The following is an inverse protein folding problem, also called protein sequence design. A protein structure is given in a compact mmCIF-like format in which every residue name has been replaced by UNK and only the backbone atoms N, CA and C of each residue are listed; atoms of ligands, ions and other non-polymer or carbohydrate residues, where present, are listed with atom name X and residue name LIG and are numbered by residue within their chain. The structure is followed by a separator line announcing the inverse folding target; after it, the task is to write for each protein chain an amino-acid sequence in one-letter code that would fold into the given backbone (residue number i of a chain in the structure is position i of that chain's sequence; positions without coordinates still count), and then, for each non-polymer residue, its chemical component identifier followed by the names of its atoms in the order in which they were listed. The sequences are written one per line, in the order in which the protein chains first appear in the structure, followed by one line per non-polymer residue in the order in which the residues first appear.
data_IF_125102031482
#
_entry.id   IF_125102031482
#
_cell.length_a   1.000
_cell.length_b   1.000
_cell.length_c   1.000
_cell.angle_alpha   90.00
_cell.angle_beta   90.00
_cell.angle_gamma   90.00
#
_symmetry.space_group_name_H-M   'P 1'
#
loop_
_entity.id
_entity.type
_entity.pdbx_description
1 polymer ?
#
# COMPACT_ATOMS: atom_id res chain seq x y z
N UNK A 1 -18.51 -0.70 -4.22
CA UNK A 1 -19.38 -0.56 -2.95
C UNK A 1 -20.79 -1.22 -2.79
N UNK A 2 -21.46 -0.97 -3.62
CA UNK A 2 -23.12 -1.51 -4.18
C UNK A 2 -22.80 -2.74 -4.49
N UNK A 3 -21.45 -2.61 -5.41
CA UNK A 3 -21.27 -4.30 -6.44
C UNK A 3 -20.57 -5.41 -5.21
N UNK A 4 -19.62 -4.83 -4.80
CA UNK A 4 -19.18 -6.14 -3.53
C UNK A 4 -20.21 -6.03 -2.57
N UNK A 5 -21.15 -5.67 -1.95
CA UNK A 5 -22.28 -6.38 -1.17
C UNK A 5 -23.37 -6.80 -1.89
N UNK A 6 -23.25 -6.75 -3.30
CA UNK A 6 -24.11 -7.65 -4.08
C UNK A 6 -23.11 -9.04 -4.60
N UNK A 7 -21.72 -9.45 -4.50
CA UNK A 7 -20.82 -10.11 -4.79
C UNK A 7 -20.76 -10.99 -3.49
N UNK A 8 -20.90 -10.50 -2.36
CA UNK A 8 -20.75 -10.95 -0.83
C UNK A 8 -21.51 -11.56 -0.58
N UNK A 9 -23.55 -11.56 -1.39
CA UNK A 9 -24.72 -11.56 -0.54
C UNK A 9 -24.94 -11.00 0.58
N UNK A 10 -24.49 -9.59 1.09
CA UNK A 10 -24.81 -9.05 1.99
C UNK A 10 -25.71 -7.75 1.56
N UNK A 11 -26.99 -7.48 2.24
CA UNK A 11 -28.19 -6.23 2.19
C UNK A 11 -29.16 -7.35 0.60
N UNK A 12 -30.34 -7.07 0.96
CA UNK A 12 -31.52 -6.91 0.04
C UNK A 12 -30.79 -5.51 -0.77
N UNK A 13 -31.26 -5.32 -2.13
CA UNK A 13 -30.88 -3.68 -2.62
C UNK A 13 -32.00 -2.97 -1.90
N UNK A 14 -32.90 -3.04 -1.75
CA UNK A 14 -34.01 -2.69 -0.67
C UNK A 14 -33.53 -1.87 0.41
N UNK A 15 -32.44 -2.46 1.60
CA UNK A 15 -31.88 -2.20 2.73
C UNK A 15 -30.65 -1.45 2.40
N UNK A 16 -29.51 -1.98 2.03
CA UNK A 16 -28.07 -1.92 1.39
C UNK A 16 -28.10 0.25 1.61
N UNK A 17 -28.88 1.05 0.84
CA UNK A 17 -28.67 2.92 1.37
C UNK A 17 -28.99 2.91 2.68
N UNK A 18 -29.69 2.55 3.38
CA UNK A 18 -30.20 2.69 4.87
C UNK A 18 -28.90 2.32 5.54
N UNK A 19 -28.41 1.05 5.16
CA UNK A 19 -27.37 0.76 6.17
C UNK A 19 -26.11 1.67 6.19
N UNK A 20 -25.82 2.36 4.61
CA UNK A 20 -24.74 3.35 4.64
C UNK A 20 -25.02 4.60 4.92
N UNK A 21 -26.42 4.71 5.23
CA UNK A 21 -27.00 5.88 5.67
C UNK A 21 -26.60 6.43 6.98
N UNK A 22 -26.76 5.39 7.53
CA UNK A 22 -27.17 4.59 9.12
C UNK A 22 -25.49 4.88 9.49
N UNK A 23 -24.53 4.51 8.32
CA UNK A 23 -23.41 4.60 9.23
C UNK A 23 -22.38 5.59 8.76
N UNK A 24 -23.08 6.54 8.41
CA UNK A 24 -22.65 7.81 8.13
C UNK A 24 -23.17 8.87 9.30
N UNK A 25 -24.74 8.81 9.07
CA UNK A 25 -25.31 8.95 10.67
C UNK A 25 -24.72 9.00 11.78
N UNK A 26 -24.14 7.94 12.14
CA UNK A 26 -23.26 7.40 13.39
C UNK A 26 -21.81 7.74 13.39
N UNK A 27 -21.16 8.39 12.08
CA UNK A 27 -19.58 8.88 12.13
C UNK A 27 -19.06 7.69 12.08
N UNK A 28 -19.22 6.55 11.66
CA UNK A 28 -17.98 5.36 11.75
C UNK A 28 -17.77 5.63 10.08
N UNK A 29 -18.09 5.90 9.21
CA UNK A 29 -17.44 6.09 7.64
C UNK A 29 -17.52 7.48 7.39
N UNK A 30 -16.95 8.20 6.72
CA UNK A 30 -17.00 9.59 6.36
C UNK A 30 -16.67 9.71 4.54
N UNK A 31 -16.62 10.91 3.47
CA UNK A 31 -16.47 11.05 2.84
C UNK A 31 -15.50 12.05 2.31
N UNK A 32 -14.51 11.77 1.38
CA UNK A 32 -13.14 12.12 1.56
C UNK A 32 -13.15 12.03 0.01
N UNK A 33 -13.61 13.19 -0.79
CA UNK A 33 -13.27 13.53 -2.13
C UNK A 33 -14.89 12.91 -2.57
N UNK A 34 -14.04 12.11 -3.53
CA UNK A 34 -14.99 10.78 -4.45
C UNK A 34 -14.95 9.57 -3.59
N UNK A 35 -14.12 9.23 -2.56
CA UNK A 35 -14.02 8.10 -2.33
C UNK A 35 -14.80 7.63 -0.25
N UNK A 36 -14.75 6.78 -0.18
CA UNK A 36 -16.00 6.49 1.32
C UNK A 36 -14.61 5.86 2.26
N UNK A 37 -14.28 6.16 3.02
CA UNK A 37 -12.92 6.31 4.31
C UNK A 37 -13.74 5.74 5.92
N UNK A 38 -13.08 4.65 6.20
CA UNK A 38 -13.76 4.66 7.96
C UNK A 38 -13.02 6.03 8.62
N UNK A 39 -13.84 6.34 9.54
CA UNK A 39 -13.14 6.92 10.93
C UNK A 39 -12.81 6.38 11.89
N UNK A 40 -12.15 6.88 12.78
CA UNK A 40 -10.83 6.07 13.82
C UNK A 40 -12.10 5.77 14.64
N UNK A 41 -13.62 6.16 14.88
CA UNK A 41 -14.23 5.54 15.96
C UNK A 41 -14.89 3.75 14.89
N UNK A 42 -14.58 4.22 13.88
CA UNK A 42 -15.55 3.22 12.70
C UNK A 42 -14.25 1.95 13.14
N UNK A 43 -13.22 1.96 13.02
CA UNK A 43 -11.93 1.39 13.66
C UNK A 43 -12.17 0.63 14.83
N UNK A 44 -12.08 1.64 15.88
CA UNK A 44 -12.32 1.49 17.09
C UNK A 44 -13.28 0.50 17.28
N UNK A 45 -14.25 0.59 16.67
CA UNK A 45 -15.81 -0.50 16.90
C UNK A 45 -15.30 -1.54 16.44
N UNK A 46 -14.94 -1.77 15.34
CA UNK A 46 -14.03 -3.17 14.89
C UNK A 46 -13.52 -3.46 15.61
N UNK A 47 -12.13 -2.87 16.02
CA UNK A 47 -10.74 -3.36 17.02
C UNK A 47 -11.67 -4.00 18.45
N UNK A 48 -12.49 -3.30 18.84
CA UNK A 48 -13.50 -3.78 20.12
C UNK A 48 -14.21 -5.03 20.08
N UNK A 49 -14.68 -5.37 18.60
CA UNK A 49 -15.50 -6.65 18.21
C UNK A 49 -14.34 -7.66 18.50
N UNK A 50 -13.92 -8.56 19.55
CA UNK A 50 -12.97 -9.83 19.74
C UNK A 50 -13.54 -10.99 18.77
N UNK A 51 -15.03 -10.90 18.96
CA UNK A 51 -15.73 -11.95 18.07
C UNK A 51 -15.08 -11.72 16.58
N UNK A 52 -14.37 -12.70 15.92
CA UNK A 52 -13.98 -12.52 14.61
C UNK A 52 -15.57 -12.94 13.49
N UNK A 53 -16.06 -13.86 13.82
CA UNK A 53 -16.78 -14.11 13.54
C UNK A 53 -18.25 -13.61 12.90
N UNK A 54 -18.51 -12.52 14.14
CA UNK A 54 -19.56 -11.38 14.08
C UNK A 54 -18.97 -10.49 12.82
N UNK A 55 -17.70 -10.61 12.64
CA UNK A 55 -16.87 -9.38 11.46
C UNK A 55 -17.27 -9.55 10.46
N UNK A 56 -17.33 -11.19 9.62
CA UNK A 56 -17.48 -11.88 8.77
C UNK A 56 -18.85 -11.78 7.83
N UNK A 57 -18.02 -11.04 6.65
CA UNK A 57 -18.90 -11.37 5.56
C UNK A 57 -19.77 -12.40 5.04
N UNK A 58 -18.94 -13.54 5.40
CA UNK A 58 -19.58 -14.71 4.96
C UNK A 58 -20.74 -15.39 5.73
N UNK A 59 -20.35 -15.37 7.33
CA UNK A 59 -21.55 -15.41 7.88
C UNK A 59 -22.91 -14.85 7.34
N UNK A 60 -23.01 -13.38 7.58
CA UNK A 60 -23.70 -12.47 6.86
C UNK A 60 -24.40 -12.84 5.60
N UNK A 61 -23.86 -13.48 4.59
CA UNK A 61 -24.09 -13.97 3.43
C UNK A 61 -24.84 -15.10 3.42
N UNK A 62 -24.46 -16.08 4.68
CA UNK A 62 -25.25 -17.30 5.12
C UNK A 62 -26.61 -17.36 5.42
N UNK A 63 -26.86 -16.23 6.18
CA UNK A 63 -27.95 -15.71 6.93
C UNK A 63 -29.10 -15.23 5.86
N UNK A 64 -28.44 -14.51 5.25
CA UNK A 64 -29.17 -13.69 3.77
C UNK A 64 -30.01 -15.20 2.87
N UNK A 65 -29.08 -16.09 2.90
CA UNK A 65 -29.26 -17.28 2.06
C UNK A 65 -30.42 -18.03 3.20
N UNK A 66 -30.07 -18.30 4.07
CA UNK A 66 -31.35 -19.34 4.72
C UNK A 66 -32.85 -18.67 5.47
N UNK A 67 -32.33 -16.83 5.17
CA UNK A 67 -33.70 -16.22 5.07
C UNK A 67 -34.59 -16.34 3.81
N UNK A 68 -33.30 -16.53 2.99
CA UNK A 68 -34.37 -16.93 0.98
C UNK A 68 -35.06 -18.49 1.39
N UNK A 69 -34.30 -18.98 1.72
CA UNK A 69 -34.83 -20.56 1.73
C UNK A 69 -36.44 -20.54 2.41
N UNK A 70 -35.86 -19.86 3.60
CA UNK A 70 -37.35 -19.77 4.68
C UNK A 70 -38.72 -18.81 3.64
N UNK A 71 -37.93 -17.92 3.11
CA UNK A 71 -39.28 -17.27 2.13
C UNK A 71 -39.51 -17.93 0.82
N UNK A 72 -38.98 -18.95 0.48
CA UNK A 72 -39.59 -20.21 -0.39
C UNK A 72 -40.24 -21.93 0.23
N UNK A 73 -39.92 -21.09 1.80
CA UNK A 73 -40.55 -22.38 2.25
C UNK A 73 -39.74 -24.07 2.33
N UNK A 74 -38.40 -23.71 1.79
CA UNK A 74 -37.03 -24.52 2.22
C UNK A 74 -36.33 -25.21 3.10
N UNK A 75 -36.43 -24.18 4.30
CA UNK A 75 -36.22 -24.10 5.37
C UNK A 75 -37.69 -23.14 6.48
N UNK A 76 -37.12 -24.13 7.83
CA UNK A 76 -38.02 -24.06 8.66
C UNK A 76 -37.87 -22.82 9.34
N UNK A 77 -38.64 -21.94 9.84
CA UNK A 77 -38.36 -20.38 10.56
C UNK A 77 -38.01 -20.41 11.95
N UNK A 78 -38.42 -21.33 12.55
CA UNK A 78 -38.42 -22.40 14.10
C UNK A 78 -37.10 -22.74 14.18
N UNK A 79 -35.94 -23.56 13.43
CA UNK A 79 -35.11 -23.97 13.42
C UNK A 79 -34.07 -22.79 13.04
N UNK A 80 -34.38 -21.79 12.28
CA UNK A 80 -33.55 -20.90 11.98
C UNK A 80 -33.39 -20.18 13.15
N UNK A 81 -34.33 -19.29 14.30
CA UNK A 81 -34.79 -19.14 15.40
C UNK A 81 -33.76 -19.51 16.68
N UNK A 82 -33.93 -21.19 16.76
CA UNK A 82 -33.47 -21.98 17.40
C UNK A 82 -32.07 -21.57 17.31
N UNK A 83 -31.25 -21.86 15.82
CA UNK A 83 -30.00 -21.69 16.00
C UNK A 83 -29.99 -20.51 16.16
N UNK A 84 -30.24 -19.26 16.06
CA UNK A 84 -30.04 -17.67 16.34
C UNK A 84 -29.86 -17.40 17.85
N UNK A 85 -30.66 -18.23 18.47
CA UNK A 85 -31.09 -18.19 19.90
C UNK A 85 -29.66 -19.09 20.47
N UNK A 86 -28.99 -20.26 20.60
CA UNK A 86 -27.71 -20.96 20.75
C UNK A 86 -26.81 -19.83 20.16
N UNK A 87 -26.84 -18.90 19.24
CA UNK A 87 -25.23 -18.50 18.86
C UNK A 87 -25.37 -17.37 19.67
N UNK A 88 -26.72 -16.72 19.81
CA UNK A 88 -26.52 -15.10 21.00
C UNK A 88 -26.29 -16.08 22.02
N UNK A 89 -26.68 -17.03 22.76
CA UNK A 89 -26.40 -17.36 23.82
C UNK A 89 -24.83 -17.47 24.07
N UNK A 90 -23.92 -18.29 22.76
CA UNK A 90 -22.47 -18.18 23.20
C UNK A 90 -22.05 -17.16 23.22
N UNK A 91 -22.69 -16.10 21.94
CA UNK A 91 -21.82 -15.21 22.09
C UNK A 91 -21.96 -14.11 23.49
N UNK A 92 -22.71 -13.62 24.08
CA UNK A 92 -23.13 -13.74 25.67
C UNK A 92 -22.20 -14.19 26.27
N UNK A 93 -22.17 -15.31 26.20
CA UNK A 93 -21.43 -16.62 27.26
C UNK A 93 -20.16 -16.09 26.97
N UNK A 94 -19.45 -16.21 25.86
CA UNK A 94 -18.25 -16.23 25.58
C UNK A 94 -17.45 -13.88 25.73
N UNK A 95 -18.82 -12.96 25.26
CA UNK A 95 -18.45 -11.82 26.05
C UNK A 95 -18.48 -11.80 27.64
N UNK A 96 -19.24 -12.09 28.20
CA UNK A 96 -19.23 -12.35 29.86
C UNK A 96 -17.71 -12.75 30.17
N UNK A 97 -17.53 -14.32 29.66
CA UNK A 97 -16.40 -14.49 29.94
C UNK A 97 -14.98 -14.31 29.92
N UNK A 98 -14.67 -13.00 28.48
CA UNK A 98 -13.65 -12.05 28.35
C UNK A 98 -13.51 -10.94 29.23
N UNK A 99 -12.90 -10.30 29.72
CA UNK A 99 -11.77 -10.09 30.95
C UNK A 99 -12.15 -8.30 30.69
N UNK A 100 -12.82 -8.09 29.11
CA UNK A 100 -12.53 -6.93 28.68
C UNK A 100 -13.67 -5.75 29.05
N UNK A 101 -13.24 -4.81 30.12
CA UNK A 101 -13.96 -3.85 30.31
C UNK A 101 -13.70 -2.94 29.12
N UNK A 102 -15.01 -2.71 28.36
CA UNK A 102 -14.97 -1.44 27.37
C UNK A 102 -16.30 -0.39 27.54
N UNK A 103 -15.93 0.92 27.89
CA UNK A 103 -16.71 1.95 28.05
C UNK A 103 -16.73 2.46 26.52
N UNK A 104 -17.49 2.36 25.43
CA UNK A 104 -17.81 3.70 23.97
C UNK A 104 -18.36 4.78 24.93
N UNK A 105 -17.88 5.93 25.28
CA UNK A 105 -19.09 7.42 25.03
C UNK A 105 -18.28 8.37 23.90
N UNK A 106 -19.52 8.81 23.09
CA UNK A 106 -18.67 9.45 21.83
C UNK A 106 -18.43 10.75 22.73
N UNK A 107 -18.14 10.94 23.61
CA UNK A 107 -17.57 12.42 23.87
C UNK A 107 -16.02 12.56 24.35
N UNK A 108 -15.51 13.17 24.17
CA UNK A 108 -13.70 13.33 24.66
C UNK A 108 -12.80 12.26 24.46
N UNK A 109 -12.01 12.83 24.59
CA UNK A 109 -10.46 12.47 24.40
C UNK A 109 -10.07 12.31 25.72
N UNK A 110 -9.67 10.90 26.35
CA UNK A 110 -8.24 10.87 26.76
C UNK A 110 -7.85 9.66 26.76
N UNK A 111 -6.30 9.45 26.47
CA UNK A 111 -5.70 8.24 26.72
C UNK A 111 -5.82 7.08 28.21
N UNK A 112 -6.23 6.17 28.41
CA UNK A 112 -5.11 5.52 28.91
C UNK A 112 -4.97 3.86 28.58
N UNK A 113 -3.87 3.82 28.13
CA UNK A 113 -2.95 2.09 28.22
C UNK A 113 -3.65 1.22 29.31
N UNK A 114 -3.68 -0.06 28.78
CA UNK A 114 -2.56 -1.07 29.29
C UNK A 114 -2.92 -2.20 28.63
N UNK A 115 -1.63 -3.00 28.42
CA UNK A 115 -1.31 -4.19 27.59
C UNK A 115 -2.63 -5.10 27.83
N UNK A 116 -2.33 -6.25 26.99
CA UNK A 116 -1.65 -7.37 27.20
C UNK A 116 -1.52 -8.11 25.76
N UNK A 117 -0.70 -9.03 25.32
CA UNK A 117 0.23 -9.70 23.96
C UNK A 117 -0.94 -10.68 23.38
N UNK A 118 -0.78 -11.22 22.04
CA UNK A 118 -0.04 -12.22 21.08
C UNK A 118 -0.89 -11.97 19.90
N UNK A 119 0.18 -11.92 19.24
CA UNK A 119 0.57 -12.44 17.82
C UNK A 119 -0.95 -12.50 16.67
N UNK A 120 -1.17 -12.51 15.77
CA UNK A 120 0.12 -12.25 14.78
C UNK A 120 -0.56 -11.99 13.13
N UNK A 121 -0.54 -10.77 12.70
CA UNK A 121 -0.38 -10.61 11.02
C UNK A 121 0.61 -9.05 10.87
N UNK A 122 1.76 -9.06 10.38
CA UNK A 122 2.78 -8.01 10.30
C UNK A 122 2.16 -6.89 10.08
N UNK A 123 1.31 -5.92 10.56
CA UNK A 123 1.56 -4.25 10.45
C UNK A 123 3.13 -4.58 11.30
N UNK A 124 4.23 -3.68 10.28
CA UNK A 124 5.62 -3.67 10.30
C UNK A 124 5.41 -2.40 11.10
N UNK A 125 5.71 -2.62 12.61
CA UNK A 125 5.87 -1.19 12.93
C UNK A 125 7.04 -0.94 13.69
N UNK A 126 7.18 0.26 13.86
CA UNK A 126 8.70 0.88 14.78
C UNK A 126 8.93 0.75 15.72
N UNK A 127 8.34 0.53 16.65
CA UNK A 127 7.74 0.49 17.84
C UNK A 127 8.47 -0.84 18.83
N UNK A 128 9.09 -1.41 19.60
CA UNK A 128 9.74 -2.11 19.81
C UNK A 128 11.19 -2.61 18.97
N UNK A 129 11.54 -2.30 18.31
CA UNK A 129 12.43 -3.02 17.47
C UNK A 129 13.98 -2.69 18.28
N UNK A 130 15.11 -3.07 18.53
CA UNK A 130 15.77 -3.02 18.62
C UNK A 130 16.39 -1.60 17.87
N UNK A 131 17.49 -1.19 19.03
CA UNK A 131 18.01 0.23 18.82
C UNK A 131 18.86 0.08 17.63
N UNK A 132 19.26 0.52 16.57
CA UNK A 132 20.45 0.20 15.88
C UNK A 132 21.88 1.11 16.23
N UNK A 133 21.53 2.05 16.86
CA UNK A 133 22.88 2.63 17.83
C UNK A 133 23.17 1.47 19.23
N UNK A 134 23.00 1.54 19.75
CA UNK A 134 23.00 0.84 21.16
C UNK A 134 22.67 -0.95 21.22
N UNK A 135 22.31 -1.50 19.71
CA UNK A 135 21.91 -2.97 19.61
C UNK A 135 21.24 -3.41 21.67
N UNK A 136 20.86 -2.68 22.58
CA UNK A 136 20.17 -3.09 23.86
C UNK A 136 19.13 -2.50 23.77
N UNK A 137 18.67 -1.22 23.40
CA UNK A 137 17.55 -0.66 23.56
C UNK A 137 16.60 -0.88 22.87
N UNK A 138 15.15 -0.40 22.99
CA UNK A 138 14.07 -0.32 22.07
C UNK A 138 14.08 0.94 21.38
N UNK A 139 13.20 0.69 20.62
CA UNK A 139 12.73 2.24 19.88
C UNK A 139 10.96 2.52 20.68
N UNK A 140 11.18 3.66 21.05
CA UNK A 140 9.91 4.10 21.44
C UNK A 140 9.68 5.57 20.60
N UNK A 141 8.05 5.39 20.59
CA UNK A 141 7.41 6.53 20.06
C UNK A 141 7.52 7.82 20.68
N UNK A 142 7.77 8.48 20.38
CA UNK A 142 7.41 9.87 21.18
C UNK A 142 6.60 11.14 20.19
N UNK A 143 6.65 12.46 20.69
CA UNK A 143 5.58 13.42 19.77
C UNK A 143 6.05 13.99 18.50
N UNK A 144 7.50 13.84 18.59
CA UNK A 144 8.12 14.07 17.20
C UNK A 144 8.96 13.50 16.84
N UNK A 145 9.71 12.03 16.90
CA UNK A 145 10.60 11.17 16.79
C UNK A 145 10.89 9.73 17.53
N UNK A 146 11.04 8.90 16.93
CA UNK A 146 11.16 7.79 17.53
C UNK A 146 12.78 7.93 18.57
N UNK A 147 12.92 7.78 19.54
CA UNK A 147 13.45 7.17 20.59
C UNK A 147 14.33 5.76 21.03
N UNK A 148 15.25 5.89 21.34
CA UNK A 148 15.64 4.59 22.14
C UNK A 148 15.07 4.20 23.83
N UNK A 149 15.06 3.23 23.78
CA UNK A 149 14.66 3.82 25.67
C UNK A 149 15.60 3.75 26.62
N UNK A 150 16.63 4.36 26.15
CA UNK A 150 17.90 4.12 27.01
C UNK A 150 18.84 5.42 26.73
N UNK A 151 17.68 6.26 26.20
CA UNK A 151 18.11 7.94 25.76
C UNK A 151 17.98 8.58 26.55
N UNK A 152 19.65 9.26 26.75
CA UNK A 152 19.92 10.13 27.83
C UNK A 152 20.87 9.26 28.85
N UNK A 153 20.51 8.06 28.69
CA UNK A 153 21.91 7.42 29.97
C UNK A 153 23.31 6.49 29.48
N UNK A 154 22.38 5.37 28.43
CA UNK A 154 24.14 4.78 27.43
C UNK A 154 23.79 5.10 25.86
N UNK A 155 22.32 5.52 25.50
CA UNK A 155 21.89 6.03 24.05
C UNK A 155 21.30 7.54 23.93
N UNK A 156 22.05 7.85 22.51
CA UNK A 156 21.04 8.98 22.10
C UNK A 156 20.65 9.27 20.98
N UNK A 157 20.06 7.90 20.14
CA UNK A 157 19.26 7.01 18.93
C UNK A 157 18.49 8.32 19.09
N UNK A 158 17.61 9.42 18.13
CA UNK A 158 16.59 9.63 17.84
C UNK A 158 16.49 10.12 16.39
N UNK A 159 15.44 10.24 15.97
CA UNK A 159 14.98 9.81 14.73
C UNK A 159 13.56 10.58 14.41
N UNK A 160 13.69 11.66 13.95
CA UNK A 160 12.44 12.38 13.58
C UNK A 160 11.42 11.64 13.10
N UNK A 161 10.49 12.18 13.16
CA UNK A 161 9.31 12.34 11.82
C UNK A 161 9.15 13.07 10.66
N UNK A 162 9.61 14.08 11.10
CA UNK A 162 10.25 14.95 9.96
C UNK A 162 11.45 15.46 9.99
N UNK A 163 11.31 15.08 8.49
CA UNK A 163 13.38 15.12 7.77
C UNK A 163 12.85 16.51 6.91
N UNK A 164 14.34 17.18 6.49
CA UNK A 164 13.97 18.35 5.71
C UNK A 164 12.71 18.73 5.60
N UNK A 165 12.11 19.49 6.61
CA UNK A 165 10.26 19.94 6.41
C UNK A 165 9.37 19.06 5.90
N UNK A 166 9.45 17.73 5.74
CA UNK A 166 8.42 16.79 5.36
C UNK A 166 8.77 15.21 6.68
N UNK A 167 7.07 15.24 6.40
CA UNK A 167 6.75 13.70 7.21
C UNK A 167 7.19 12.90 6.92
N UNK A 168 7.82 11.52 7.16
CA UNK A 168 7.99 10.66 6.93
C UNK A 168 7.56 9.33 6.82
N UNK A 169 6.66 8.40 6.31
CA UNK A 169 5.86 7.58 6.44
C UNK A 169 6.76 6.20 7.69
N UNK A 170 5.79 5.91 8.48
CA UNK A 170 6.57 4.69 9.31
C UNK A 170 7.38 3.38 8.41
N UNK A 171 6.53 3.25 7.21
CA UNK A 171 7.00 2.04 6.58
C UNK A 171 8.42 2.97 5.57
N UNK A 172 8.56 3.81 5.29
CA UNK A 172 9.43 4.79 4.96
C UNK A 172 10.73 4.38 5.83
N UNK A 173 10.58 5.08 7.22
CA UNK A 173 11.52 4.94 8.28
C UNK A 173 11.74 3.41 8.75
N UNK A 174 11.10 2.25 8.60
CA UNK A 174 11.19 1.17 8.58
C UNK A 174 12.51 0.34 7.81
N UNK A 175 12.42 1.04 6.83
CA UNK A 175 13.54 0.36 5.54
C UNK A 175 14.42 1.82 5.76
N UNK A 176 14.46 2.37 6.31
CA UNK A 176 15.45 3.38 6.73
C UNK A 176 16.19 2.44 7.42
N UNK A 177 16.19 2.05 8.65
CA UNK A 177 16.44 1.29 9.92
C UNK A 177 16.56 0.23 9.57
N UNK A 178 16.33 -0.82 8.77
CA UNK A 178 16.57 -2.15 8.73
C UNK A 178 17.66 -2.28 7.43
N UNK A 179 17.87 -1.08 6.42
CA UNK A 179 18.37 -1.40 5.18
C UNK A 179 19.35 -0.16 5.52
N UNK A 180 19.41 0.61 6.07
CA UNK A 180 20.44 1.91 6.03
C UNK A 180 19.68 2.82 5.40
N UNK A 181 18.58 2.66 4.54
CA UNK A 181 18.29 4.00 3.38
C UNK A 181 16.84 3.75 2.61
N UNK A 182 16.08 5.00 2.52
CA UNK A 182 14.94 4.79 1.44
C UNK A 182 15.27 4.86 0.26
N UNK A 183 14.00 3.96 -0.20
CA UNK A 183 13.43 4.21 -1.71
C UNK A 183 13.76 6.29 -2.27
N UNK A 184 14.05 6.31 -3.41
CA UNK A 184 13.71 7.67 -3.72
C UNK A 184 12.44 7.85 -3.70
N UNK A 185 12.58 9.93 -2.88
CA UNK A 185 11.31 9.89 -2.40
C UNK A 185 11.54 11.74 -2.90
N UNK A 186 9.80 12.11 -3.48
CA UNK A 186 9.89 13.44 -3.57
C UNK A 186 9.60 14.39 -2.81
N UNK A 187 10.26 16.02 -3.50
CA UNK A 187 9.82 16.53 -2.88
C UNK A 187 10.56 17.08 -1.13
N UNK A 188 11.58 17.05 -1.09
CA UNK A 188 12.50 17.44 -0.12
C UNK A 188 13.15 18.54 -0.30
N UNK A 189 13.09 19.29 0.43
CA UNK A 189 13.61 21.12 0.25
C UNK A 189 15.23 20.90 0.52
N UNK A 190 16.05 21.33 -0.33
CA UNK A 190 17.38 21.27 0.58
C UNK A 190 17.86 22.69 -0.50
N UNK A 191 18.45 23.26 0.31
CA UNK A 191 18.95 25.13 -0.49
C UNK A 191 18.03 25.43 -1.29
N UNK A 192 16.42 25.88 -0.65
CA UNK A 192 15.44 25.93 -1.47
C UNK A 192 14.82 25.64 -2.34
N UNK A 193 15.69 24.50 -3.09
CA UNK A 193 15.01 23.88 -3.86
C UNK A 193 14.67 22.18 -4.07
N UNK A 194 13.46 22.02 -4.50
CA UNK A 194 12.73 20.61 -4.45
C UNK A 194 13.59 19.76 -4.88
N UNK A 195 14.32 18.50 -4.17
CA UNK A 195 14.90 17.52 -4.95
C UNK A 195 14.33 16.22 -4.80
N UNK A 196 14.80 15.24 -5.54
CA UNK A 196 14.59 14.18 -5.32
C UNK A 196 15.47 13.18 -4.93
N UNK A 197 15.50 12.26 -3.96
CA UNK A 197 17.00 11.59 -3.71
C UNK A 197 16.31 10.51 -2.28
N UNK A 198 17.44 9.67 -1.62
CA UNK A 198 17.22 8.94 -0.46
C UNK A 198 17.73 9.44 0.50
N UNK A 199 17.09 8.89 1.68
CA UNK A 199 17.63 9.33 2.96
C UNK A 199 18.12 8.12 3.18
N UNK A 200 19.61 8.73 3.48
CA UNK A 200 20.66 7.09 4.65
C UNK A 200 20.84 7.68 5.35
N UNK A 201 20.84 6.61 6.71
CA UNK A 201 21.87 6.61 7.80
C UNK A 201 22.88 6.53 7.81
N UNK A 202 24.13 7.36 8.37
CA UNK A 202 25.58 7.90 8.44
C UNK A 202 25.82 6.48 9.48
N UNK A 203 27.50 6.67 9.59
CA UNK A 203 27.91 5.81 10.57
C UNK A 203 27.45 6.27 11.88
N UNK A 204 27.32 7.51 12.14
CA UNK A 204 26.51 8.12 13.76
C UNK A 204 25.28 8.12 14.00
N UNK A 205 24.44 7.00 13.10
CA UNK A 205 23.05 7.06 12.92
C UNK A 205 21.95 8.21 12.89
N UNK A 206 22.66 9.51 11.87
CA UNK A 206 22.18 10.64 11.91
C UNK A 206 21.30 10.72 10.25
N UNK A 207 20.26 10.72 10.03
CA UNK A 207 19.86 11.00 8.57
C UNK A 207 20.64 11.69 7.66
N UNK A 208 20.94 11.52 6.51
CA UNK A 208 21.37 12.43 5.48
C UNK A 208 20.70 12.37 4.03
N UNK A 209 20.62 13.36 3.29
CA UNK A 209 19.97 13.26 2.22
C UNK A 209 21.04 12.97 1.13
N UNK A 210 20.29 11.72 0.15
CA UNK A 210 21.11 11.26 -1.23
C UNK A 210 20.31 11.82 -2.57
N UNK A 211 20.89 12.81 -3.07
CA UNK A 211 20.17 13.36 -3.98
C UNK A 211 20.27 12.07 -5.50
N UNK A 212 19.33 12.54 -6.06
CA UNK A 212 19.24 10.97 -7.06
C UNK A 212 20.00 11.69 -8.43
N UNK A 213 21.42 11.53 -8.67
CA UNK A 213 21.36 12.20 -9.79
C UNK A 213 20.50 11.71 -10.85
N UNK A 214 20.31 12.98 -11.63
CA UNK A 214 19.32 12.66 -12.88
C UNK A 214 21.00 12.08 -13.41
N UNK A 215 20.81 10.49 -14.15
CA UNK A 215 21.55 9.86 -15.28
C UNK A 215 20.77 10.96 -16.76
N UNK A 216 21.22 11.58 -17.26
CA UNK A 216 20.82 12.37 -18.60
C UNK A 216 20.49 11.37 -19.51
N UNK A 217 19.09 11.08 -19.75
CA UNK A 217 18.77 10.00 -20.72
C UNK A 217 19.24 10.94 -21.92
N UNK A 218 19.90 10.50 -23.20
CA UNK A 218 20.63 10.46 -23.67
C UNK A 218 19.12 10.84 -24.85
N UNK A 219 19.08 11.48 -25.59
CA UNK A 219 17.74 12.21 -26.58
C UNK A 219 18.22 11.18 -27.30
N UNK A 220 17.43 10.26 -27.57
CA UNK A 220 17.26 9.04 -28.29
C UNK A 220 15.99 9.92 -29.69
N UNK A 221 16.74 9.99 -31.04
CA UNK A 221 15.53 11.15 -31.68
C UNK A 221 14.48 10.47 -31.84
N UNK A 222 13.40 10.65 -31.78
CA UNK A 222 11.48 10.38 -32.08
C UNK A 222 11.27 9.52 -33.76
N UNK A 223 12.73 9.91 -34.58
CA UNK A 223 12.83 10.02 -35.41
C UNK A 223 14.11 9.46 -35.98
N UNK A 224 14.62 8.43 -36.46
CA UNK A 224 15.69 7.50 -36.44
C UNK A 224 16.30 7.50 -38.42
N UNK A 225 16.60 8.47 -38.46
CA UNK A 225 17.36 8.40 -40.10
C UNK A 225 18.14 7.33 -40.48
N UNK A 226 17.94 6.80 -41.35
CA UNK A 226 18.58 5.61 -41.99
C UNK A 226 20.32 5.60 -42.51
N UNK A 227 20.93 4.91 -41.87
CA UNK A 227 22.01 5.04 -41.90
C UNK A 227 22.61 4.97 -43.33
N UNK A 228 21.57 4.06 -43.96
CA UNK A 228 22.13 3.63 -45.52
C UNK A 228 22.08 4.79 -46.17
N UNK A 229 20.92 5.63 -46.18
CA UNK A 229 20.63 6.53 -47.22
C UNK A 229 20.73 7.96 -47.03
N UNK A 230 20.60 8.07 -45.71
CA UNK A 230 20.60 9.52 -44.68
C UNK A 230 19.52 10.07 -45.34
N UNK A 231 18.47 9.85 -45.99
CA UNK A 231 17.58 10.81 -46.57
C UNK A 231 16.30 10.13 -45.68
N UNK A 232 15.75 8.97 -45.58
CA UNK A 232 14.59 7.97 -45.29
C UNK A 232 14.67 7.68 -43.39
N UNK A 233 13.63 7.89 -43.38
CA UNK A 233 13.51 7.58 -41.80
C UNK A 233 12.94 5.80 -41.81
N UNK A 234 13.73 5.47 -40.36
CA UNK A 234 13.99 3.93 -40.16
C UNK A 234 12.68 3.90 -39.29
N UNK A 235 11.46 3.03 -39.98
CA UNK A 235 9.93 2.57 -40.18
C UNK A 235 10.15 0.99 -39.52
N UNK A 236 9.02 0.89 -38.13
CA UNK A 236 9.35 -0.52 -37.56
C UNK A 236 8.14 -1.32 -38.66
N UNK A 237 8.43 -2.05 -38.90
CA UNK A 237 6.99 -3.31 -39.46
C UNK A 237 6.69 -4.62 -38.87
N UNK A 238 6.51 -5.07 -39.41
CA UNK A 238 5.57 -6.69 -38.04
C UNK A 238 6.82 -7.80 -38.41
N UNK A 239 8.05 -7.81 -38.80
CA UNK A 239 9.01 -8.45 -38.89
C UNK A 239 10.49 -8.09 -38.89
N UNK A 240 10.69 -6.75 -39.05
CA UNK A 240 11.99 -5.68 -39.87
C UNK A 240 11.46 -4.82 -39.43
N UNK A 241 12.98 -3.57 -39.01
CA UNK A 241 12.90 -2.31 -39.04
C UNK A 241 13.22 -1.92 -40.74
N UNK A 242 12.71 -1.10 -41.65
CA UNK A 242 13.17 -0.73 -43.02
C UNK A 242 13.20 0.70 -43.19
N UNK A 243 13.75 1.33 -44.42
CA UNK A 243 13.89 2.71 -44.39
C UNK A 243 12.38 2.80 -45.07
N UNK A 244 11.95 4.59 -45.04
CA UNK A 244 10.67 4.50 -45.52
C UNK A 244 10.62 5.26 -47.27
N UNK A 245 11.94 5.00 -47.69
CA UNK A 245 12.17 5.57 -48.73
C UNK A 245 12.50 3.95 -49.78
N UNK A 246 12.50 2.53 -48.69
CA UNK A 246 12.27 1.53 -49.36
C UNK A 246 12.17 0.84 -50.92
N UNK A 247 13.06 0.30 -51.53
CA UNK A 247 12.65 -0.25 -53.14
C UNK A 247 12.75 1.51 -53.94
N UNK A 248 12.56 2.61 -53.48
CA UNK A 248 12.75 3.65 -54.19
C UNK A 248 14.32 3.72 -54.50
N UNK A 249 14.80 4.04 -53.45
CA UNK A 249 16.23 4.86 -53.36
C UNK A 249 16.73 3.96 -52.19
N UNK A 250 16.44 3.34 -51.40
CA UNK A 250 17.16 2.57 -50.38
C UNK A 250 16.41 0.93 -50.22
N UNK A 251 17.13 0.32 -49.64
CA UNK A 251 16.99 -1.21 -49.62
C UNK A 251 17.23 -1.62 -48.14
N UNK A 252 17.58 -0.62 -47.35
CA UNK A 252 18.12 -0.90 -45.79
C UNK A 252 16.68 -1.44 -45.14
N UNK A 253 16.68 -2.85 -44.76
CA UNK A 253 16.37 -3.40 -43.65
C UNK A 253 17.23 -4.68 -42.78
N UNK A 254 16.29 -4.40 -41.74
CA UNK A 254 17.15 -5.20 -40.68
C UNK A 254 15.97 -5.91 -40.04
N UNK A 255 16.29 -7.41 -39.61
CA UNK A 255 15.21 -8.51 -39.21
C UNK A 255 15.33 -8.28 -37.40
N UNK A 256 14.06 -8.24 -37.32
CA UNK A 256 14.17 -8.63 -35.62
C UNK A 256 15.10 -9.83 -34.65
N UNK A 257 14.80 -10.57 -35.60
CA UNK A 257 15.84 -11.92 -35.19
C UNK A 257 17.15 -11.31 -35.25
N UNK A 258 18.07 -10.52 -36.38
CA UNK A 258 19.58 -10.18 -36.28
C UNK A 258 19.35 -9.15 -35.18
N UNK A 259 18.08 -8.66 -34.96
CA UNK A 259 18.51 -7.54 -33.70
C UNK A 259 18.38 -8.40 -32.20
N UNK A 260 18.12 -9.19 -32.41
CA UNK A 260 18.07 -9.93 -30.93
C UNK A 260 20.00 -10.92 -31.00
N UNK A 261 19.88 -11.57 -32.13
CA UNK A 261 21.63 -11.61 -32.13
C UNK A 261 22.32 -10.93 -31.60
N UNK A 262 22.25 -9.50 -32.59
CA UNK A 262 23.44 -8.16 -32.05
C UNK A 262 22.85 -7.91 -30.59
N UNK A 263 22.22 -8.28 -30.37
CA UNK A 263 21.78 -7.71 -28.74
C UNK A 263 22.11 -8.95 -27.76
N UNK A 264 23.01 -10.20 -27.98
CA UNK A 264 23.47 -11.44 -27.19
C UNK A 264 22.91 -11.23 -26.13
N UNK A 265 21.48 -11.40 -26.24
CA UNK A 265 20.56 -11.99 -24.74
C UNK A 265 20.63 -10.77 -23.66
N UNK A 266 20.99 -9.36 -24.29
CA UNK A 266 20.76 -8.21 -23.21
C UNK A 266 18.82 -7.95 -23.91
N UNK A 267 18.45 -7.59 -22.36
CA UNK A 267 16.64 -6.39 -22.83
C UNK A 267 16.55 -5.59 -23.74
N UNK A 268 15.80 -5.81 -25.43
CA UNK A 268 15.90 -5.42 -26.02
C UNK A 268 15.24 -3.76 -25.69
N UNK A 269 15.64 -2.45 -25.27
CA UNK A 269 16.32 -1.11 -25.08
C UNK A 269 16.13 -0.32 -25.95
N UNK A 270 14.67 0.45 -26.57
CA UNK A 270 14.96 1.19 -27.52
C UNK A 270 16.30 2.14 -27.67
N UNK A 271 17.07 2.38 -26.90
CA UNK A 271 18.50 2.94 -27.11
C UNK A 271 19.55 1.68 -27.26
N UNK A 272 18.93 0.19 -26.88
CA UNK A 272 20.21 -0.87 -27.46
C UNK A 272 19.55 -0.93 -29.39
N UNK A 273 18.41 -1.13 -29.51
CA UNK A 273 17.61 -0.89 -31.03
C UNK A 273 18.42 0.06 -31.81
N UNK A 274 18.55 1.20 -31.50
CA UNK A 274 19.18 2.23 -32.01
C UNK A 274 20.11 2.70 -32.46
N UNK A 275 20.93 2.11 -31.17
CA UNK A 275 22.53 1.68 -31.33
C UNK A 275 22.90 0.50 -32.29
N UNK A 276 21.87 -0.16 -32.55
CA UNK A 276 22.24 -1.46 -33.26
C UNK A 276 22.11 -1.33 -34.58
N UNK A 277 20.96 -0.17 -34.90
CA UNK A 277 20.66 0.10 -35.84
C UNK A 277 21.36 1.07 -36.79
N UNK A 278 21.81 2.32 -36.37
CA UNK A 278 22.81 3.46 -36.55
C UNK A 278 24.54 1.93 -36.77
N UNK A 279 24.24 1.47 -36.41
CA UNK A 279 25.48 0.36 -36.46
C UNK A 279 25.61 -0.81 -37.48
N UNK A 280 24.24 -0.58 -38.27
CA UNK A 280 24.16 -1.75 -39.47
C UNK A 280 23.91 -1.31 -40.75
#
# INVERSE_FOLDING_TARGET
MRELMKENGIGRPSTRASIIETLFKRKYIERQKKIIVPTQTGIDLIDLIDNELLKSAELTGLWEKKLREIERGEYHASTFINQMKKMVDNLVYEVRSSNKKVRLSAENHKQKSVSVDKKSNTKKTIIGKTCPKCKEGKLLKGSSAFGCSNFGNSCDFKLDFTIFDKKISENQLIRLLEKGSTTNLKGFTINEKKQVGSLVLNNNFKVEFKVKEKKEKQQIPDKIICPKCKKGIILKGKSAYGCSEFNKNCDFLINFESIKEKAKGKTLTRELVYNIIIKS
#
